data_IF_779311878001
#
_entry.id   IF_779311878001
#
_cell.length_a   1.000
_cell.length_b   1.000
_cell.length_c   1.000
_cell.angle_alpha   90.00
_cell.angle_beta   90.00
_cell.angle_gamma   90.00
#
_symmetry.space_group_name_H-M   'P 1'
#
loop_
_entity.id
_entity.type
_entity.pdbx_description
1 polymer ?
#
# COMPACT_ATOMS: atom_id res chain seq x y z
N UNK A 1 57.46 -42.60 -13.00
CA UNK A 1 57.92 -41.51 -12.78
C UNK A 1 56.99 -40.52 -13.89
N UNK A 2 56.23 -39.65 -12.42
CA UNK A 2 54.80 -38.66 -13.05
C UNK A 2 53.95 -38.56 -13.63
N UNK A 3 52.85 -39.81 -13.75
CA UNK A 3 51.20 -40.03 -13.94
C UNK A 3 50.39 -39.70 -12.84
N UNK A 4 50.87 -39.27 -11.28
CA UNK A 4 50.05 -38.79 -10.34
C UNK A 4 49.40 -38.01 -10.32
N UNK A 5 49.98 -36.48 -11.09
CA UNK A 5 49.67 -35.36 -11.13
C UNK A 5 48.65 -35.03 -12.04
N UNK A 6 48.42 -35.36 -13.19
CA UNK A 6 47.33 -35.22 -13.78
C UNK A 6 46.10 -35.42 -13.63
N UNK A 7 45.71 -36.62 -12.61
CA UNK A 7 44.45 -37.03 -12.68
C UNK A 7 43.89 -36.14 -11.17
N UNK A 8 45.05 -35.65 -10.29
CA UNK A 8 44.42 -35.03 -9.21
C UNK A 8 44.08 -33.06 -9.52
N UNK A 9 44.73 -33.09 -10.62
CA UNK A 9 44.33 -31.35 -11.52
C UNK A 9 43.42 -31.66 -12.11
N UNK A 10 43.04 -32.76 -13.04
CA UNK A 10 41.34 -32.86 -13.34
C UNK A 10 40.52 -33.23 -12.49
N UNK A 11 40.38 -34.09 -11.50
CA UNK A 11 39.24 -34.00 -10.61
C UNK A 11 39.44 -32.58 -10.11
N UNK A 12 39.91 -31.99 -9.69
CA UNK A 12 39.84 -30.56 -9.31
C UNK A 12 39.10 -29.24 -10.25
N UNK A 13 39.93 -29.41 -11.40
CA UNK A 13 38.95 -28.99 -12.40
C UNK A 13 37.73 -29.37 -12.25
N UNK A 14 37.03 -30.37 -12.83
CA UNK A 14 35.82 -31.36 -12.93
C UNK A 14 34.86 -30.60 -11.61
N UNK A 15 36.00 -30.46 -10.78
CA UNK A 15 34.75 -29.87 -9.27
C UNK A 15 34.46 -28.32 -9.26
N UNK A 16 35.57 -28.22 -9.91
CA UNK A 16 35.24 -26.18 -10.03
C UNK A 16 34.57 -26.15 -10.97
N UNK A 17 34.42 -27.13 -12.15
CA UNK A 17 33.46 -26.62 -13.62
C UNK A 17 31.69 -27.29 -12.90
N UNK A 18 31.66 -27.93 -12.00
CA UNK A 18 30.58 -27.96 -11.39
C UNK A 18 29.86 -27.23 -10.46
N UNK A 19 30.98 -25.98 -10.00
CA UNK A 19 30.19 -24.95 -9.14
C UNK A 19 29.35 -23.90 -9.97
N UNK A 20 30.55 -23.53 -11.05
CA UNK A 20 29.99 -22.84 -11.69
C UNK A 20 28.88 -22.38 -12.52
N UNK A 21 27.53 -23.86 -12.64
CA UNK A 21 26.28 -23.60 -13.77
C UNK A 21 24.76 -23.84 -12.38
N UNK A 22 25.34 -23.62 -11.50
CA UNK A 22 23.75 -23.31 -10.48
C UNK A 22 23.71 -21.45 -10.27
N UNK A 23 23.07 -21.17 -11.51
CA UNK A 23 22.12 -19.90 -11.93
C UNK A 23 21.19 -20.40 -11.19
N UNK A 24 20.83 -20.05 -10.60
CA UNK A 24 19.29 -19.85 -9.77
C UNK A 24 18.88 -18.63 -10.48
N UNK A 25 17.94 -18.62 -11.12
CA UNK A 25 17.74 -17.43 -12.04
C UNK A 25 16.81 -16.98 -10.63
N UNK A 26 16.87 -15.82 -9.92
CA UNK A 26 16.01 -14.85 -9.19
C UNK A 26 14.96 -14.47 -10.24
N UNK A 27 14.71 -15.11 -9.91
CA UNK A 27 12.72 -14.60 -10.36
C UNK A 27 12.53 -13.33 -9.22
N UNK A 28 12.46 -12.29 -9.96
CA UNK A 28 12.00 -11.40 -9.56
C UNK A 28 10.76 -11.37 -9.49
N UNK A 29 10.18 -11.58 -8.67
CA UNK A 29 8.71 -11.71 -8.72
C UNK A 29 8.23 -10.79 -8.74
N UNK A 30 7.13 -9.93 -9.92
CA UNK A 30 6.59 -8.80 -9.37
C UNK A 30 5.92 -8.76 -8.07
N UNK A 31 6.10 -8.32 -7.38
CA UNK A 31 5.39 -7.94 -6.15
C UNK A 31 4.74 -7.12 -5.57
N UNK A 32 4.86 -6.12 -6.44
CA UNK A 32 3.06 -4.97 -6.21
C UNK A 32 2.01 -5.59 -6.43
N UNK A 33 1.69 -5.33 -5.12
CA UNK A 33 0.30 -5.03 -4.91
C UNK A 33 -0.30 -4.33 -4.65
N UNK A 34 -1.52 -3.93 -5.67
CA UNK A 34 -2.00 -2.89 -5.04
C UNK A 34 -3.06 -2.82 -4.23
N UNK A 35 -3.23 -1.26 -3.58
CA UNK A 35 -4.43 -1.37 -1.93
C UNK A 35 -5.65 -0.32 -2.63
N UNK A 36 -6.47 -0.77 -2.64
CA UNK A 36 -7.90 0.65 -2.90
C UNK A 36 -8.44 0.54 -1.57
N UNK A 37 -8.37 1.47 -1.61
CA UNK A 37 -9.71 2.20 -0.11
C UNK A 37 -10.54 3.16 -0.47
N UNK A 38 -11.93 2.21 -0.67
CA UNK A 38 -12.89 3.13 -1.04
C UNK A 38 -13.44 4.04 -0.18
N UNK A 39 -13.51 5.11 -0.47
CA UNK A 39 -14.01 6.75 0.40
C UNK A 39 -15.26 7.21 -0.85
N UNK A 40 -16.63 7.51 0.26
CA UNK A 40 -17.69 8.29 -0.46
C UNK A 40 -18.16 9.28 0.65
N UNK A 41 -18.21 10.26 -0.68
CA UNK A 41 -18.92 11.91 0.02
C UNK A 41 -20.27 12.00 0.18
N UNK A 42 -21.29 11.77 1.04
CA UNK A 42 -22.52 11.83 1.11
C UNK A 42 -23.01 12.95 1.64
N UNK A 43 -23.46 14.04 1.24
CA UNK A 43 -24.72 15.40 2.19
C UNK A 43 -26.25 14.61 1.99
N UNK A 44 -26.43 14.61 3.64
CA UNK A 44 -27.72 14.54 4.31
C UNK A 44 -28.29 16.12 4.17
N UNK A 45 -28.73 16.17 2.61
CA UNK A 45 -29.42 17.49 2.57
C UNK A 45 -30.46 17.70 1.99
N UNK A 46 -31.34 18.35 2.78
CA UNK A 46 -33.08 18.26 1.85
C UNK A 46 -32.85 19.10 0.63
N UNK A 47 -31.39 19.84 -0.51
CA UNK A 47 -31.56 20.39 -1.06
C UNK A 47 -30.20 19.08 -2.22
N UNK A 48 -30.87 18.67 -3.24
CA UNK A 48 -30.34 17.92 -4.67
C UNK A 48 -29.31 18.00 -5.08
N UNK A 49 -29.04 19.33 -5.15
CA UNK A 49 -27.95 20.41 -6.03
C UNK A 49 -26.95 20.39 -4.93
N UNK A 50 -26.41 19.81 -4.08
CA UNK A 50 -25.43 20.33 -3.35
C UNK A 50 -23.57 20.07 -4.12
N UNK A 51 -23.30 21.44 -5.15
CA UNK A 51 -21.86 20.71 -5.77
C UNK A 51 -20.73 21.72 -5.20
N UNK A 52 -20.62 21.53 -3.97
CA UNK A 52 -19.39 22.24 -3.05
C UNK A 52 -18.43 20.89 -3.28
N UNK A 53 -17.44 21.30 -3.00
CA UNK A 53 -16.09 20.74 -2.93
C UNK A 53 -15.20 20.61 -1.64
N UNK A 54 -15.57 19.40 -1.17
CA UNK A 54 -14.88 19.30 0.32
C UNK A 54 -13.04 18.88 0.22
N UNK A 55 -12.27 19.04 0.61
CA UNK A 55 -11.04 18.11 0.74
C UNK A 55 -10.50 17.40 1.60
N UNK A 56 -10.07 16.33 1.57
CA UNK A 56 -9.65 15.41 2.50
C UNK A 56 -8.12 14.95 2.18
N UNK A 57 -7.69 14.26 3.69
CA UNK A 57 -6.21 13.86 3.51
C UNK A 57 -6.13 12.60 3.95
N UNK A 58 -4.95 11.97 2.97
CA UNK A 58 -4.82 10.82 3.48
C UNK A 58 -3.20 11.02 4.06
N UNK A 59 -3.04 10.37 5.50
CA UNK A 59 -1.72 10.75 6.35
C UNK A 59 -1.16 9.56 6.78
N UNK A 60 0.22 9.43 6.77
CA UNK A 60 1.09 8.69 7.82
C UNK A 60 2.15 8.95 8.83
N UNK A 61 2.57 8.67 9.97
CA UNK A 61 3.71 8.93 10.18
C UNK A 61 4.92 8.05 10.43
N UNK A 62 4.43 6.87 9.60
CA UNK A 62 5.29 5.98 9.33
C UNK A 62 6.44 6.97 8.03
N UNK A 63 7.38 6.51 7.99
CA UNK A 63 8.23 6.97 6.98
C UNK A 63 8.60 6.42 6.13
N UNK A 64 8.28 5.03 6.03
CA UNK A 64 8.49 3.61 4.88
C UNK A 64 7.07 3.49 4.42
N UNK A 65 6.08 3.76 4.96
CA UNK A 65 4.78 3.53 4.84
C UNK A 65 4.85 4.16 3.17
N UNK A 66 3.91 3.28 2.16
CA UNK A 66 4.06 3.24 0.81
C UNK A 66 2.39 4.53 0.61
N UNK A 67 2.59 5.26 -0.37
CA UNK A 67 1.62 6.52 -0.55
C UNK A 67 1.26 6.24 -1.74
N UNK A 68 0.12 6.98 -2.17
CA UNK A 68 -0.56 7.81 -3.16
C UNK A 68 0.20 8.23 -4.46
N UNK A 69 0.41 8.30 -5.60
CA UNK A 69 1.09 8.69 -6.58
C UNK A 69 1.04 10.45 -6.71
N UNK A 70 1.82 11.34 -6.44
CA UNK A 70 1.20 13.05 -5.68
C UNK A 70 1.55 13.25 -4.53
N UNK A 71 1.55 12.18 -3.89
CA UNK A 71 1.64 12.32 -2.29
C UNK A 71 3.02 13.16 -1.61
N UNK A 72 3.41 14.43 -0.66
CA UNK A 72 4.35 14.84 -0.71
C UNK A 72 4.37 14.74 1.16
N UNK A 73 5.18 14.67 1.71
CA UNK A 73 5.58 14.65 3.52
C UNK A 73 4.46 13.67 3.91
N UNK A 74 4.45 12.25 3.31
CA UNK A 74 3.40 11.47 3.96
C UNK A 74 2.43 11.99 4.16
N UNK A 75 1.30 12.85 2.99
CA UNK A 75 0.56 13.14 2.62
C UNK A 75 0.51 13.66 1.86
N UNK A 76 -1.20 12.57 1.53
CA UNK A 76 -1.80 12.62 0.21
C UNK A 76 -3.36 13.25 0.13
N UNK A 77 -3.69 14.67 -0.62
CA UNK A 77 -4.80 15.43 -0.21
C UNK A 77 -5.56 15.41 -2.02
N UNK A 78 -6.90 14.75 -1.78
CA UNK A 78 -7.66 14.85 -3.17
C UNK A 78 -9.03 16.23 -2.74
N UNK A 79 -9.89 16.18 -3.96
CA UNK A 79 -11.11 16.72 -3.29
C UNK A 79 -12.37 15.87 -3.85
N UNK A 80 -13.21 15.72 -3.26
CA UNK A 80 -14.41 15.58 -3.61
C UNK A 80 -15.47 16.62 -3.73
N UNK A 81 -16.07 16.57 -4.99
CA UNK A 81 -17.08 17.23 -5.32
C UNK A 81 -18.95 16.71 -4.94
N UNK A 82 -19.90 17.44 -4.33
CA UNK A 82 -21.16 16.79 -4.51
C UNK A 82 -20.99 15.32 -3.86
N UNK A 83 -21.77 14.75 -3.96
CA UNK A 83 -22.25 13.39 -3.40
C UNK A 83 -21.63 12.12 -4.32
N UNK A 84 -20.50 12.01 -4.41
CA UNK A 84 -19.07 11.16 -5.27
C UNK A 84 -18.57 10.21 -3.88
N UNK A 85 -18.33 8.85 -5.25
CA UNK A 85 -17.55 7.56 -4.50
C UNK A 85 -16.17 7.24 -4.99
N UNK A 86 -14.76 7.64 -4.56
CA UNK A 86 -13.78 7.42 -5.26
C UNK A 86 -12.61 6.13 -4.46
N UNK A 87 -11.89 6.22 -5.70
CA UNK A 87 -10.84 5.16 -4.26
C UNK A 87 -9.54 5.57 -4.49
N UNK A 88 -8.95 5.32 -3.26
CA UNK A 88 -7.53 6.05 -3.06
C UNK A 88 -6.52 4.69 -3.60
N UNK A 89 -5.81 4.57 -4.48
CA UNK A 89 -4.58 3.93 -4.85
C UNK A 89 -3.44 3.85 -4.49
N UNK A 90 -2.85 2.92 -3.95
CA UNK A 90 -1.39 2.60 -3.39
C UNK A 90 -0.66 1.47 -3.95
N UNK A 91 0.31 1.50 -4.15
CA UNK A 91 1.40 0.04 -4.69
C UNK A 91 2.06 -0.46 -3.57
N UNK A 92 1.78 -1.56 -2.47
CA UNK A 92 2.55 -2.50 -1.69
C UNK A 92 3.38 -3.29 -2.22
N UNK A 93 4.88 -3.00 -2.16
CA UNK A 93 5.60 -3.45 -2.35
C UNK A 93 6.44 -4.84 -1.29
N UNK A 94 6.54 -4.35 -0.32
CA UNK A 94 7.02 -5.20 0.96
C UNK A 94 5.88 -5.69 2.01
N UNK A 95 6.47 -6.64 2.86
CA UNK A 95 6.05 -7.23 3.70
C UNK A 95 5.89 -6.33 4.89
N UNK A 96 4.73 -5.89 5.25
CA UNK A 96 4.95 -5.16 6.73
C UNK A 96 3.10 -4.49 7.16
N UNK A 97 3.44 -3.70 7.74
CA UNK A 97 1.97 -3.35 8.59
C UNK A 97 2.23 -1.94 8.40
N UNK A 98 1.19 -1.39 7.79
CA UNK A 98 1.23 -0.08 7.49
C UNK A 98 0.03 0.75 7.87
N UNK A 99 0.41 2.29 8.76
CA UNK A 99 -1.15 2.47 9.50
C UNK A 99 -1.13 3.62 8.58
N UNK A 100 -2.12 4.38 8.29
CA UNK A 100 -3.20 5.71 7.54
C UNK A 100 -3.86 6.02 8.67
N UNK A 101 -4.12 7.39 8.13
CA UNK A 101 -5.49 8.18 8.44
C UNK A 101 -6.14 9.02 7.58
N UNK A 102 -7.37 8.68 7.58
CA UNK A 102 -8.25 9.69 6.37
C UNK A 102 -8.82 10.70 7.77
N UNK A 103 -9.05 11.55 7.05
CA UNK A 103 -9.43 12.91 7.73
C UNK A 103 -10.11 13.85 6.54
N UNK A 104 -11.32 15.10 6.36
CA UNK A 104 -11.53 16.00 6.15
C UNK A 104 -10.97 17.42 6.40
N UNK A 105 -10.14 18.05 5.79
CA UNK A 105 -9.23 18.75 6.09
C UNK A 105 -9.92 20.33 5.63
N UNK A 106 -10.94 19.88 5.03
CA UNK A 106 -12.20 21.51 4.30
C UNK A 106 -12.22 22.68 5.33
N UNK A 107 -11.89 23.76 4.86
CA UNK A 107 -11.76 24.85 6.40
C UNK A 107 -13.38 25.08 6.10
N UNK A 108 -14.14 25.11 7.57
CA UNK A 108 -15.43 25.40 8.18
C UNK A 108 -15.93 26.65 7.25
N UNK A 109 -16.78 26.14 6.28
CA UNK A 109 -18.22 26.95 5.72
C UNK A 109 -19.58 27.26 6.65
N UNK A 110 -19.86 28.21 6.46
CA UNK A 110 -21.81 28.68 7.37
C UNK A 110 -22.43 27.41 6.41
N UNK A 111 -23.30 27.15 7.29
CA UNK A 111 -24.55 26.08 7.42
C UNK A 111 -24.06 24.86 6.95
N UNK A 112 -22.94 24.46 7.15
CA UNK A 112 -22.56 22.99 6.95
C UNK A 112 -22.05 22.33 8.22
N UNK A 113 -22.48 21.18 8.70
CA UNK A 113 -22.33 20.12 9.71
C UNK A 113 -20.98 19.31 9.08
N UNK A 114 -20.11 19.23 9.17
CA UNK A 114 -19.00 18.19 8.96
C UNK A 114 -18.50 16.81 9.77
N UNK A 115 -18.47 16.17 9.06
CA UNK A 115 -17.91 14.87 9.60
C UNK A 115 -16.31 15.18 10.11
N UNK A 116 -16.96 15.23 11.43
CA UNK A 116 -14.81 15.33 12.33
C UNK A 116 -14.56 14.13 12.42
N UNK A 117 -14.91 12.66 12.44
CA UNK A 117 -14.70 11.38 12.03
C UNK A 117 -12.96 11.45 11.62
N UNK A 118 -12.31 10.68 12.35
CA UNK A 118 -11.07 10.42 11.88
C UNK A 118 -11.29 8.78 11.22
N UNK A 119 -10.88 8.29 10.47
CA UNK A 119 -10.97 6.82 9.93
C UNK A 119 -9.48 6.17 9.83
N UNK A 120 -9.20 5.47 10.99
CA UNK A 120 -7.90 5.07 10.79
C UNK A 120 -7.49 3.61 9.94
N UNK A 121 -6.95 3.15 9.62
CA UNK A 121 -6.52 2.06 8.46
C UNK A 121 -5.10 1.66 8.20
N UNK A 122 -4.81 0.38 8.29
CA UNK A 122 -4.43 -0.74 8.71
C UNK A 122 -4.03 -1.62 7.50
N UNK A 123 -3.03 -1.25 6.65
CA UNK A 123 -2.79 -2.56 5.42
C UNK A 123 -1.82 -2.93 6.50
N UNK A 124 -2.06 -4.35 6.04
CA UNK A 124 -1.14 -6.19 6.36
C UNK A 124 -0.58 -6.46 5.24
N UNK A 125 0.48 -6.45 4.74
CA UNK A 125 1.17 -6.70 3.43
C UNK A 125 2.22 -8.15 4.34
N UNK A 126 1.70 -9.29 3.34
CA UNK A 126 2.37 -10.62 3.48
C UNK A 126 2.47 -11.32 2.84
N UNK A 127 3.95 -12.39 2.84
CA UNK A 127 3.75 -13.20 1.48
C UNK A 127 3.29 -14.36 1.98
N UNK A 128 1.91 -15.05 0.74
CA UNK A 128 1.94 -16.01 1.40
C UNK A 128 2.57 -17.21 0.76
N UNK A 129 1.80 -18.51 0.77
CA UNK A 129 2.78 -20.39 0.84
C UNK A 129 3.32 -20.06 -0.79
N UNK A 130 2.75 -19.47 -1.91
CA UNK A 130 3.14 -19.33 -2.79
C UNK A 130 4.50 -18.16 -3.40
N UNK A 131 4.79 -17.54 -2.17
CA UNK A 131 5.51 -16.60 -2.34
C UNK A 131 5.25 -15.08 -3.09
N UNK A 132 4.17 -14.78 -2.63
CA UNK A 132 3.01 -13.96 -3.57
C UNK A 132 2.83 -12.93 -2.20
N UNK A 133 3.10 -11.56 -2.64
CA UNK A 133 2.91 -10.33 -1.49
C UNK A 133 1.31 -10.16 -1.89
N UNK A 134 0.51 -10.32 -0.47
CA UNK A 134 -0.96 -10.38 -0.38
C UNK A 134 -1.06 -9.29 0.77
N UNK A 135 -2.09 -8.60 0.83
CA UNK A 135 -2.74 -7.14 1.29
C UNK A 135 -4.13 -7.44 1.98
N UNK A 136 -3.94 -7.06 3.57
CA UNK A 136 -5.73 -7.29 4.01
C UNK A 136 -5.85 -5.93 4.24
N UNK A 137 -6.62 -4.84 4.09
CA UNK A 137 -6.88 -3.60 4.65
C UNK A 137 -8.07 -3.88 5.65
N UNK A 138 -7.61 -3.02 6.80
CA UNK A 138 -8.68 -2.83 8.43
C UNK A 138 -8.98 -1.72 8.37
N UNK A 139 -10.12 -0.77 8.01
CA UNK A 139 -10.97 0.66 8.02
C UNK A 139 -11.54 0.72 9.79
N UNK A 140 -11.28 1.58 10.36
CA UNK A 140 -11.98 1.89 11.76
C UNK A 140 -12.34 3.01 11.88
N UNK A 141 -13.54 3.09 12.24
CA UNK A 141 -13.71 4.41 12.81
C UNK A 141 -12.70 5.47 14.18
N UNK A 142 -13.27 6.03 15.05
CA UNK A 142 -12.70 6.89 15.50
C UNK A 142 -13.28 6.24 17.34
N UNK A 143 -14.12 4.69 16.93
CA UNK A 143 -14.59 4.33 17.84
C UNK A 143 -14.51 3.13 18.20
N UNK A 144 -13.44 2.57 17.17
CA UNK A 144 -12.75 1.36 16.87
C UNK A 144 -13.67 0.18 16.33
N UNK A 145 -14.95 0.52 15.73
CA UNK A 145 -15.40 -0.05 15.33
C UNK A 145 -15.18 -0.35 13.57
N UNK A 146 -15.23 -1.83 13.32
CA UNK A 146 -14.90 -1.96 11.72
C UNK A 146 -16.15 -1.50 10.81
N UNK A 147 -15.78 -0.33 9.41
CA UNK A 147 -16.34 -0.08 8.90
C UNK A 147 -16.00 -0.56 7.32
N UNK A 148 -16.93 -0.65 6.19
CA UNK A 148 -16.51 -1.50 5.11
C UNK A 148 -15.81 -0.62 4.08
N UNK A 149 -15.86 1.32 4.19
CA UNK A 149 -15.61 1.98 3.98
C UNK A 149 -15.61 3.57 4.35
N UNK A 150 -15.09 4.41 3.78
CA UNK A 150 -15.05 5.52 4.18
C UNK A 150 -16.41 6.23 3.79
#
# INVERSE_FOLDING_TARGET
>A
MKRIELKKVSIVFLTMLLFLSIQIPAFAADTDTTVKIPVEQVFDSKNTDVSDEFMYALLTDQSDAPMPDGSSNRRYVWNMKGNIATEITMNIRNAGQYHYKICQITEKKENYSYDERNYDITVEAFYNADNQLKVITLVENQDGEKVSGI
#
